data_IF_740612379579
#
_entry.id   IF_740612379579
#
_cell.length_a   1.000
_cell.length_b   1.000
_cell.length_c   1.000
_cell.angle_alpha   90.00
_cell.angle_beta   90.00
_cell.angle_gamma   90.00
#
_symmetry.space_group_name_H-M   'P 1'
#
loop_
_entity.id
_entity.type
_entity.pdbx_description
1 polymer ?
#
# COMPACT_ATOMS: atom_id res chain seq x y z
N UNK A 1 -7.22 13.31 -2.63
CA UNK A 1 -6.52 12.97 -1.20
C UNK A 1 -7.16 13.15 -0.06
N UNK A 2 -7.57 12.36 0.72
CA UNK A 2 -8.25 12.79 1.97
C UNK A 2 -7.66 13.44 2.83
N UNK A 3 -7.93 14.21 4.00
CA UNK A 3 -7.54 14.84 5.03
C UNK A 3 -8.11 13.90 6.41
N UNK A 4 -7.62 13.30 7.36
CA UNK A 4 -8.37 12.85 8.32
C UNK A 4 -7.56 13.83 9.56
N UNK A 5 -8.52 14.55 10.22
CA UNK A 5 -8.46 15.65 11.49
C UNK A 5 -7.78 15.31 12.63
N UNK A 6 -7.08 15.76 13.24
CA UNK A 6 -6.36 14.69 14.18
C UNK A 6 -5.15 13.63 14.16
N UNK A 7 -4.96 13.44 13.11
CA UNK A 7 -4.46 12.48 13.09
C UNK A 7 -2.83 13.02 12.42
N UNK A 8 -1.72 12.40 12.31
CA UNK A 8 -0.30 12.76 12.15
C UNK A 8 0.04 12.57 10.86
N UNK A 9 1.01 13.47 10.37
CA UNK A 9 1.45 13.48 8.57
C UNK A 9 1.75 12.30 8.44
N UNK A 10 2.26 11.68 9.59
CA UNK A 10 2.74 9.91 9.16
C UNK A 10 1.67 9.29 9.87
N UNK A 11 1.38 8.81 9.07
CA UNK A 11 0.43 7.67 9.83
C UNK A 11 0.79 5.95 9.79
N UNK A 12 1.18 5.11 10.62
CA UNK A 12 1.74 4.00 10.50
C UNK A 12 0.64 2.60 10.79
N UNK A 13 -0.64 3.43 11.67
CA UNK A 13 -1.93 2.35 12.12
C UNK A 13 -3.04 3.51 12.29
N UNK A 14 -4.14 2.34 11.88
CA UNK A 14 -5.54 3.24 12.20
C UNK A 14 -5.51 2.74 13.92
N UNK A 15 -6.65 3.50 14.27
CA UNK A 15 -7.33 2.94 15.55
C UNK A 15 -7.53 1.38 16.18
N UNK A 16 -6.70 1.25 17.55
CA UNK A 16 -6.20 0.27 17.86
C UNK A 16 -7.98 -0.45 18.29
N UNK A 17 -8.90 0.18 18.40
CA UNK A 17 -10.40 -0.32 18.76
C UNK A 17 -11.24 -0.64 17.77
N UNK A 18 -11.18 -1.26 16.82
CA UNK A 18 -12.17 -1.97 15.72
C UNK A 18 -11.69 -2.98 14.90
N UNK A 19 -12.30 -4.12 14.63
CA UNK A 19 -11.58 -5.39 14.46
C UNK A 19 -11.39 -5.51 12.71
N UNK A 20 -10.46 -4.06 12.36
CA UNK A 20 -9.83 -4.24 10.86
C UNK A 20 -8.56 -3.69 10.80
N UNK A 21 -7.99 -4.07 9.45
CA UNK A 21 -6.85 -3.84 9.24
C UNK A 21 -6.54 -3.73 7.77
N UNK A 22 -5.10 -3.09 7.58
CA UNK A 22 -5.28 -3.07 5.77
C UNK A 22 -4.26 -3.56 6.00
N UNK A 23 -4.25 -4.33 4.41
CA UNK A 23 -3.35 -4.83 3.58
C UNK A 23 -3.05 -4.30 2.50
N UNK A 24 -1.79 -3.94 3.01
CA UNK A 24 -1.31 -2.63 1.80
C UNK A 24 0.14 -3.37 1.26
N UNK A 25 0.24 -2.90 -0.13
CA UNK A 25 0.62 -3.96 -1.43
C UNK A 25 1.86 -2.36 -2.35
N UNK A 26 2.90 -3.23 -2.11
CA UNK A 26 4.05 -2.18 -3.07
C UNK A 26 3.54 -2.62 -4.33
N UNK A 27 3.26 -1.82 -5.62
CA UNK A 27 2.42 -1.90 -7.01
C UNK A 27 3.33 -1.83 -7.68
N UNK A 28 4.18 -2.98 -7.75
CA UNK A 28 4.96 -3.22 -8.82
C UNK A 28 5.08 -5.07 -9.22
N UNK A 29 5.23 -5.53 -10.28
CA UNK A 29 5.50 -7.04 -10.23
C UNK A 29 4.88 -7.32 -11.72
N UNK A 30 4.38 -8.50 -12.10
CA UNK A 30 4.07 -9.02 -12.71
C UNK A 30 2.69 -8.95 -12.90
N UNK A 31 2.30 -8.57 -13.84
CA UNK A 31 0.32 -8.11 -14.25
C UNK A 31 -0.18 -9.04 -13.85
N UNK A 32 0.12 -10.75 -13.77
CA UNK A 32 -0.91 -11.63 -13.58
C UNK A 32 -0.70 -12.05 -12.63
N UNK A 33 0.31 -11.86 -11.94
CA UNK A 33 0.46 -12.31 -10.87
C UNK A 33 -0.51 -11.20 -9.43
N UNK A 34 -0.10 -9.91 -10.24
CA UNK A 34 -1.10 -9.02 -9.64
C UNK A 34 -2.37 -9.09 -9.52
N UNK A 35 -3.12 -9.72 -11.06
CA UNK A 35 -4.67 -10.10 -11.23
C UNK A 35 -5.07 -10.95 -10.36
N UNK A 36 -4.32 -12.05 -9.79
CA UNK A 36 -4.24 -13.58 -9.21
C UNK A 36 -4.25 -12.96 -7.84
N UNK A 37 -3.52 -12.03 -7.26
CA UNK A 37 -3.70 -12.06 -5.59
C UNK A 37 -5.02 -10.82 -5.92
N UNK A 38 -5.33 -9.68 -6.42
CA UNK A 38 -6.77 -9.16 -6.42
C UNK A 38 -7.88 -10.24 -6.07
N UNK A 39 -7.50 -11.15 -7.59
CA UNK A 39 -8.87 -12.28 -7.25
C UNK A 39 -8.81 -13.37 -6.18
N UNK A 40 -8.15 -13.26 -5.21
CA UNK A 40 -7.83 -14.05 -4.36
C UNK A 40 -8.67 -12.90 -3.24
N UNK A 41 -7.67 -11.81 -2.93
CA UNK A 41 -8.14 -10.94 -1.78
C UNK A 41 -10.05 -10.39 -2.21
N UNK A 42 -10.42 -10.58 -3.22
CA UNK A 42 -12.17 -10.67 -3.55
C UNK A 42 -12.87 -11.22 -3.48
N UNK A 43 -12.36 -12.51 -3.49
CA UNK A 43 -12.98 -14.25 -3.16
C UNK A 43 -13.23 -14.40 -1.59
N UNK A 44 -12.69 -13.22 -1.15
CA UNK A 44 -12.46 -13.55 0.25
C UNK A 44 -13.21 -12.27 1.18
N UNK A 45 -13.94 -11.67 0.45
CA UNK A 45 -14.33 -10.37 0.82
C UNK A 45 -13.18 -9.33 0.69
N UNK A 46 -12.26 -9.29 0.92
CA UNK A 46 -11.20 -8.66 1.62
C UNK A 46 -10.73 -7.59 0.55
N UNK A 47 -11.17 -6.22 0.76
CA UNK A 47 -10.13 -4.65 0.15
C UNK A 47 -8.79 -4.50 0.97
N UNK A 48 -7.79 -4.28 0.04
CA UNK A 48 -6.36 -3.82 0.03
C UNK A 48 -6.23 -2.30 -0.34
N UNK A 49 -5.06 -2.16 -0.35
CA UNK A 49 -4.21 -1.10 -0.37
C UNK A 49 -3.35 -1.03 -1.49
N UNK A 50 -3.20 -0.62 -2.66
CA UNK A 50 -1.97 -0.48 -3.39
C UNK A 50 -1.48 0.72 -3.55
N UNK A 51 -0.18 0.96 -3.14
CA UNK A 51 0.55 1.48 -3.47
C UNK A 51 1.57 1.72 -4.72
N UNK A 52 1.24 2.13 -5.74
CA UNK A 52 1.12 1.86 -7.11
C UNK A 52 3.11 2.66 -7.39
N UNK A 53 3.89 2.17 -8.08
CA UNK A 53 4.82 2.26 -8.39
C UNK A 53 4.43 3.30 -9.88
N UNK A 54 4.93 4.20 -10.33
CA UNK A 54 4.37 5.25 -11.36
C UNK A 54 4.74 4.39 -12.71
N UNK A 55 5.92 4.05 -12.64
CA UNK A 55 6.59 3.23 -14.23
C UNK A 55 5.85 1.62 -14.58
N UNK A 56 5.34 1.31 -13.18
CA UNK A 56 4.91 -0.27 -13.19
C UNK A 56 3.42 0.55 -14.16
N UNK A 57 2.73 1.90 -13.74
CA UNK A 57 1.52 1.59 -14.55
C UNK A 57 1.80 2.44 -15.84
N UNK A 58 3.01 3.07 -16.28
CA UNK A 58 3.40 3.33 -17.68
C UNK A 58 3.54 1.80 -18.54
N UNK A 59 3.90 0.61 -17.77
CA UNK A 59 4.01 -0.12 -18.98
C UNK A 59 2.52 -0.92 -18.44
N UNK A 60 1.37 -1.16 -17.75
CA UNK A 60 0.55 -2.01 -16.85
C UNK A 60 -0.66 -1.23 -17.25
N UNK A 61 -1.16 0.55 -18.05
CA UNK A 61 -2.05 1.01 -17.42
C UNK A 61 -3.35 0.68 -16.75
N UNK A 62 -3.72 -0.38 -17.58
CA UNK A 62 -5.23 -1.15 -17.05
C UNK A 62 -4.88 -1.58 -15.84
N UNK A 63 -3.90 -2.13 -15.10
CA UNK A 63 -3.57 -2.09 -13.31
C UNK A 63 -4.65 -1.35 -12.73
N UNK A 64 -4.47 0.48 -12.88
CA UNK A 64 -4.84 0.91 -12.18
C UNK A 64 -6.21 0.87 -12.17
N UNK A 65 -7.35 0.78 -13.40
CA UNK A 65 -8.46 0.91 -13.62
C UNK A 65 -9.49 -0.61 -12.89
N UNK A 66 -8.08 -1.66 -12.83
CA UNK A 66 -8.46 -2.89 -12.39
C UNK A 66 -8.64 -3.19 -11.40
N UNK A 67 -7.79 -2.44 -10.09
CA UNK A 67 -7.51 -2.23 -8.97
C UNK A 67 -8.64 -1.24 -8.11
N UNK A 68 -8.87 -0.14 -8.51
CA UNK A 68 -10.39 0.57 -8.12
C UNK A 68 -11.66 -0.18 -8.89
N UNK A 69 -11.82 -1.04 -9.95
CA UNK A 69 -12.96 -1.72 -9.63
C UNK A 69 -13.12 -2.37 -9.22
N UNK A 70 -12.21 -3.22 -8.17
CA UNK A 70 -12.20 -3.82 -7.50
C UNK A 70 -12.91 -3.57 -6.09
N UNK A 71 -12.94 -2.02 -5.95
CA UNK A 71 -13.28 -1.57 -4.65
C UNK A 71 -11.67 -1.61 -4.02
N UNK A 72 -10.50 -1.31 -4.19
CA UNK A 72 -9.72 -0.84 -3.57
C UNK A 72 -9.15 0.30 -3.63
N UNK A 73 -8.24 0.58 -2.36
CA UNK A 73 -7.47 1.68 -2.79
C UNK A 73 -6.33 2.08 -3.31
N UNK A 74 -5.97 2.79 -4.54
CA UNK A 74 -5.29 3.34 -5.11
C UNK A 74 -4.30 3.99 -4.82
N UNK A 75 -2.68 4.21 -4.30
CA UNK A 75 -2.18 5.36 -3.98
C UNK A 75 -0.58 5.79 -5.15
N UNK A 76 0.16 6.05 -4.36
CA UNK A 76 1.48 6.76 -5.08
C UNK A 76 2.44 5.99 -3.94
N UNK A 77 3.61 5.03 -4.97
CA UNK A 77 4.81 4.16 -4.37
C UNK A 77 5.62 5.18 -4.86
N UNK A 78 5.99 6.89 -5.05
CA UNK A 78 6.95 6.91 -6.27
C UNK A 78 6.77 6.73 -7.49
N UNK A 79 7.53 7.47 -8.37
CA UNK A 79 7.68 7.37 -10.18
C UNK A 79 8.58 5.83 -10.29
N UNK A 80 9.81 5.84 -9.85
CA UNK A 80 10.47 5.18 -10.41
C UNK A 80 11.03 3.94 -8.99
N UNK A 81 10.70 3.97 -8.00
CA UNK A 81 10.85 2.98 -6.66
C UNK A 81 12.50 3.35 -6.07
N UNK A 82 12.78 4.16 -6.72
CA UNK A 82 14.05 5.00 -5.81
C UNK A 82 14.59 4.69 -4.34
N UNK A 83 15.63 4.85 -3.98
CA UNK A 83 15.43 5.37 -1.93
C UNK A 83 15.17 6.99 -2.05
N UNK A 84 13.72 7.34 -1.97
CA UNK A 84 13.33 8.63 -1.92
C UNK A 84 13.91 9.55 -1.16
N UNK A 85 14.79 8.93 -0.10
CA UNK A 85 14.84 9.49 1.62
C UNK A 85 15.96 9.97 1.08
N UNK A 86 17.31 9.28 0.18
CA UNK A 86 18.43 10.07 0.11
C UNK A 86 18.58 10.79 -0.99
N UNK A 87 17.43 11.33 -1.80
CA UNK A 87 17.44 11.91 -2.86
C UNK A 87 17.44 13.55 -2.42
N UNK A 88 17.61 14.41 -3.51
CA UNK A 88 17.68 16.14 -3.56
C UNK A 88 16.41 16.33 -3.51
N UNK A 89 15.59 17.24 -2.97
CA UNK A 89 14.67 17.92 -2.79
C UNK A 89 13.85 17.95 -4.45
N UNK A 90 14.32 18.21 -5.45
CA UNK A 90 13.57 18.68 -6.77
C UNK A 90 13.55 17.13 -7.38
N UNK A 91 14.30 15.76 -7.02
CA UNK A 91 14.43 14.61 -7.67
C UNK A 91 13.47 13.83 -6.38
N UNK A 92 13.43 14.22 -5.31
CA UNK A 92 12.23 13.94 -4.07
C UNK A 92 10.86 13.96 -4.93
N UNK A 93 10.46 15.22 -5.28
CA UNK A 93 9.69 15.89 -5.53
C UNK A 93 9.10 15.61 -7.17
N UNK A 94 10.03 15.18 -7.78
CA UNK A 94 9.32 15.16 -8.99
C UNK A 94 9.48 13.35 -9.06
N UNK A 95 9.74 12.55 -8.26
CA UNK A 95 9.46 11.24 -7.87
C UNK A 95 7.83 10.93 -7.80
N UNK A 96 7.39 12.14 -6.71
CA UNK A 96 5.96 12.04 -5.98
C UNK A 96 5.32 12.34 -6.98
N UNK A 97 5.84 14.10 -7.58
CA UNK A 97 4.17 14.17 -8.97
C UNK A 97 4.44 13.39 -9.99
N UNK A 98 5.65 13.07 -10.35
CA UNK A 98 4.97 12.14 -11.78
C UNK A 98 4.34 10.66 -11.53
N UNK A 99 4.54 10.39 -10.50
CA UNK A 99 3.85 9.20 -9.98
C UNK A 99 2.08 9.92 -10.22
N UNK A 100 1.71 10.82 -9.17
CA UNK A 100 0.55 11.54 -8.93
C UNK A 100 0.02 12.03 -10.14
N UNK A 101 0.71 12.64 -11.35
CA UNK A 101 0.41 12.95 -12.25
C UNK A 101 -0.32 11.53 -13.30
N UNK A 102 1.03 10.14 -12.92
CA UNK A 102 0.29 9.30 -13.82
C UNK A 102 -1.02 8.82 -13.47
N UNK A 103 -0.98 8.72 -12.09
CA UNK A 103 -2.58 8.25 -11.35
C UNK A 103 -3.49 9.26 -12.13
N UNK A 104 -3.64 10.52 -11.64
CA UNK A 104 -4.41 11.82 -12.15
C UNK A 104 -4.71 11.24 -13.50
N UNK A 105 -3.87 10.89 -14.66
CA UNK A 105 -4.02 10.44 -15.95
C UNK A 105 -5.22 9.16 -15.73
N UNK A 106 -4.56 8.12 -14.93
CA UNK A 106 -5.40 7.01 -15.52
C UNK A 106 -6.92 6.65 -14.94
N UNK A 107 -6.79 7.86 -13.78
CA UNK A 107 -8.25 7.62 -13.06
C UNK A 107 -9.07 8.38 -12.45
N UNK A 108 -8.12 10.44 -12.95
CA UNK A 108 -9.17 11.23 -12.52
C UNK A 108 -8.59 11.62 -11.24
N UNK A 109 -7.79 10.68 -10.68
CA UNK A 109 -7.46 11.32 -8.83
C UNK A 109 -5.98 10.94 -8.48
N UNK A 110 -5.32 11.57 -7.87
CA UNK A 110 -3.42 10.99 -7.54
C UNK A 110 -3.77 10.07 -6.64
N UNK A 111 -5.02 9.43 -6.12
CA UNK A 111 -5.31 8.34 -4.74
C UNK A 111 -5.34 9.40 -3.65
N UNK A 112 -5.30 8.31 -2.44
CA UNK A 112 -5.71 9.45 -0.98
C UNK A 112 -3.81 9.19 -0.61
N UNK A 113 -3.75 8.20 -0.87
CA UNK A 113 -1.96 7.95 -0.17
C UNK A 113 -1.34 7.45 -0.92
N UNK A 114 0.31 8.68 -0.20
CA UNK A 114 1.53 8.43 -0.85
C UNK A 114 2.33 7.63 0.30
N UNK A 115 3.34 6.57 0.11
CA UNK A 115 3.89 5.90 0.56
C UNK A 115 5.29 6.46 0.11
N UNK A 116 6.99 6.11 0.85
CA UNK A 116 8.26 6.43 0.07
C UNK A 116 8.49 5.28 0.13
N UNK A 117 8.92 5.06 -1.31
CA UNK A 117 9.49 4.17 -1.58
C UNK A 117 11.27 3.44 -0.96
N UNK A 118 11.43 2.20 -0.90
CA UNK A 118 12.72 1.87 -0.21
C UNK A 118 12.70 2.71 1.16
N UNK A 119 11.64 2.73 2.20
CA UNK A 119 11.62 3.42 3.29
C UNK A 119 10.20 2.92 4.01
N UNK A 120 10.42 2.71 5.69
CA UNK A 120 9.10 2.55 6.29
C UNK A 120 8.76 4.04 6.55
N UNK A 121 9.37 4.83 6.75
CA UNK A 121 9.28 6.35 7.08
C UNK A 121 9.65 7.48 5.97
N UNK A 122 9.34 8.39 6.23
CA UNK A 122 9.19 9.37 5.03
C UNK A 122 10.57 10.58 6.27
N UNK A 123 11.27 11.42 5.68
CA UNK A 123 11.83 12.35 5.81
C UNK A 123 11.45 13.29 6.57
N UNK A 124 11.72 14.78 6.80
CA UNK A 124 10.82 15.73 7.21
C UNK A 124 10.88 16.81 5.43
N UNK A 125 12.16 16.24 4.31
CA UNK A 125 11.70 16.65 3.43
C UNK A 125 10.69 15.99 2.42
N UNK A 126 10.73 14.75 2.66
CA UNK A 126 10.14 14.35 1.72
C UNK A 126 8.60 14.46 2.38
N UNK A 127 7.88 14.08 3.57
CA UNK A 127 6.45 14.73 4.05
C UNK A 127 6.23 15.88 3.38
N UNK A 128 6.70 16.88 3.81
CA UNK A 128 6.78 18.15 3.40
C UNK A 128 6.10 18.26 1.69
N UNK A 129 7.18 17.65 1.04
CA UNK A 129 6.61 17.60 -0.57
C UNK A 129 5.70 16.87 -1.17
N UNK A 130 5.19 15.88 0.10
CA UNK A 130 4.19 15.02 -0.37
C UNK A 130 2.95 15.96 0.55
N UNK A 131 3.04 16.64 1.14
CA UNK A 131 2.13 17.95 1.35
C UNK A 131 1.87 18.75 0.01
N UNK A 132 2.86 19.12 -0.36
CA UNK A 132 2.81 19.88 -1.53
C UNK A 132 2.72 19.66 -3.05
N UNK A 133 2.62 18.06 -2.56
CA UNK A 133 2.01 17.61 -3.98
C UNK A 133 0.55 17.35 -3.97
N UNK A 134 -0.36 17.44 -2.46
CA UNK A 134 -1.50 17.12 -2.01
C UNK A 134 -1.73 16.02 -1.55
N UNK A 135 -1.05 15.84 -0.89
CA UNK A 135 -1.26 14.40 -0.09
C UNK A 135 -1.12 15.16 1.61
N UNK A 136 -2.23 15.10 2.81
CA UNK A 136 -2.29 15.30 3.55
C UNK A 136 -1.73 14.05 4.59
N UNK A 137 -1.40 13.06 4.42
CA UNK A 137 -0.48 12.06 5.06
C UNK A 137 0.13 11.26 4.17
N UNK A 138 1.09 10.64 4.35
CA UNK A 138 1.71 9.83 4.11
C UNK A 138 1.54 8.10 5.44
N UNK A 139 1.56 7.40 4.27
CA UNK A 139 0.98 6.05 4.59
C UNK A 139 2.47 5.20 5.11
N UNK A 140 2.56 5.20 6.15
CA UNK A 140 3.66 3.99 6.61
C UNK A 140 3.00 2.47 7.08
N UNK A 141 3.75 1.76 7.72
CA UNK A 141 3.43 0.81 8.41
C UNK A 141 3.75 0.48 9.64
N UNK A 142 2.96 -0.75 10.38
CA UNK A 142 3.39 -1.12 11.66
C UNK A 142 3.73 -2.54 11.55
N UNK A 143 3.55 -3.14 10.62
CA UNK A 143 3.85 -4.60 10.52
C UNK A 143 4.19 -4.74 9.08
N UNK A 144 5.84 -5.37 9.00
CA UNK A 144 6.80 -5.82 8.01
C UNK A 144 6.31 -7.21 7.77
N UNK A 145 5.89 -7.25 6.53
CA UNK A 145 5.72 -9.70 6.18
C UNK A 145 7.18 -9.62 5.95
N UNK A 146 8.57 -9.09 5.53
CA UNK A 146 9.93 -9.52 4.41
C UNK A 146 9.53 -10.02 3.22
N UNK A 147 8.81 -10.49 2.80
CA UNK A 147 8.38 -11.06 1.94
C UNK A 147 8.91 -10.78 0.39
N UNK A 148 9.63 -9.73 0.38
CA UNK A 148 10.67 -8.98 -0.42
C UNK A 148 11.72 -9.86 -0.45
N UNK A 149 12.18 -10.49 0.46
CA UNK A 149 13.59 -11.44 0.97
C UNK A 149 13.06 -13.21 0.51
N UNK A 150 11.87 -13.46 -0.19
CA UNK A 150 11.48 -14.15 -0.84
C UNK A 150 11.42 -15.28 0.19
N UNK A 151 11.35 -15.43 1.75
CA UNK A 151 11.85 -16.42 2.88
C UNK A 151 10.55 -17.42 2.77
N UNK A 152 9.64 -17.59 1.70
CA UNK A 152 8.40 -18.72 1.58
C UNK A 152 7.37 -18.37 2.11
N UNK A 153 5.94 -18.99 1.71
CA UNK A 153 5.22 -18.64 2.20
C UNK A 153 4.83 -18.46 3.55
N UNK A 154 4.85 -19.70 4.17
CA UNK A 154 4.71 -19.59 5.65
C UNK A 154 5.79 -19.14 6.76
N UNK A 155 6.71 -18.16 5.75
CA UNK A 155 6.91 -17.51 7.00
C UNK A 155 7.08 -16.12 6.78
N UNK A 156 6.10 -15.60 5.68
CA UNK A 156 5.53 -14.65 5.31
C UNK A 156 4.19 -14.28 6.11
N UNK A 157 3.69 -15.65 6.45
CA UNK A 157 2.20 -15.99 7.10
C UNK A 157 2.44 -15.45 8.74
N UNK A 158 3.53 -16.09 9.25
CA UNK A 158 4.01 -16.02 10.22
C UNK A 158 4.19 -14.69 10.91
N UNK A 159 4.86 -13.79 9.86
CA UNK A 159 5.67 -12.46 10.21
C UNK A 159 3.88 -11.68 10.16
N UNK A 160 3.32 -12.05 9.56
CA UNK A 160 1.67 -11.28 9.39
C UNK A 160 1.23 -11.63 10.89
N UNK A 161 1.01 -12.73 10.76
CA UNK A 161 0.19 -13.59 11.88
C UNK A 161 1.02 -12.82 13.03
N UNK A 162 2.18 -12.89 13.33
CA UNK A 162 2.64 -12.39 14.93
C UNK A 162 2.53 -11.22 15.18
N UNK A 163 2.77 -10.02 13.65
CA UNK A 163 2.49 -8.13 14.09
C UNK A 163 0.78 -8.26 14.02
N UNK A 164 0.24 -9.00 13.22
CA UNK A 164 -1.04 -7.93 13.60
C UNK A 164 -1.98 -7.98 14.51
N UNK A 165 -2.76 -6.97 14.37
CA UNK A 165 -4.00 -6.24 15.74
C UNK A 165 -4.90 -5.56 14.89
N UNK A 166 -5.83 -5.06 15.90
CA UNK A 166 -6.80 -4.00 15.13
C UNK A 166 -6.22 -2.64 14.82
N UNK A 167 -6.38 -2.30 14.02
CA UNK A 167 -6.26 -1.27 13.52
C UNK A 167 -4.71 -1.26 12.31
N UNK A 168 -3.91 -2.33 12.74
CA UNK A 168 -2.45 -2.71 11.91
C UNK A 168 -2.45 -2.32 10.73
N UNK A 169 -1.77 -1.98 9.97
CA UNK A 169 -1.26 -1.86 8.41
C UNK A 169 0.10 -2.37 7.85
N UNK A 170 0.06 -3.43 7.22
CA UNK A 170 0.95 -4.40 6.85
C UNK A 170 1.71 -4.12 5.35
N UNK A 171 2.85 -4.00 5.46
CA UNK A 171 3.66 -4.02 4.18
C UNK A 171 3.63 -5.62 3.71
N UNK A 172 3.45 -5.57 2.31
CA UNK A 172 3.15 -6.59 1.50
C UNK A 172 3.99 -5.92 0.44
N UNK A 173 3.97 -7.04 -0.76
CA UNK A 173 4.28 -6.76 -2.61
C UNK A 173 3.62 -7.85 -3.42
N UNK A 174 3.37 -7.11 -4.37
CA UNK A 174 2.13 -7.91 -5.82
C UNK A 174 3.50 -8.72 -6.41
N UNK A 175 5.18 -8.25 -6.35
CA UNK A 175 5.98 -8.71 -7.33
C UNK A 175 6.36 -10.16 -6.78
N UNK A 176 5.69 -11.00 -5.64
CA UNK A 176 6.68 -12.15 -5.00
C UNK A 176 5.44 -13.19 -4.74
N UNK A 177 5.79 -14.45 -5.30
CA UNK A 177 5.46 -14.95 -5.53
C UNK A 177 5.17 -15.92 -3.67
N UNK A 178 6.02 -15.49 -3.19
CA UNK A 178 5.47 -15.99 -1.78
C UNK A 178 4.61 -15.27 -0.96
N UNK A 179 4.11 -14.08 -1.66
CA UNK A 179 3.07 -13.32 -1.18
C UNK A 179 1.67 -13.41 -1.54
N UNK A 180 1.56 -14.26 -2.59
CA UNK A 180 0.62 -14.42 -3.42
C UNK A 180 0.23 -15.87 -2.29
N UNK A 181 1.00 -16.46 -2.60
CA UNK A 181 1.23 -18.07 -2.07
C UNK A 181 0.65 -18.05 -0.45
N UNK A 182 1.09 -16.40 0.33
CA UNK A 182 0.75 -16.47 2.03
C UNK A 182 -0.54 -15.62 1.78
N UNK A 183 -1.33 -15.19 0.85
CA UNK A 183 -2.16 -14.30 1.23
C UNK A 183 -3.27 -15.42 1.77
N UNK A 184 -4.34 -16.67 1.30
CA UNK A 184 -4.83 -17.38 1.66
C UNK A 184 -4.84 -17.62 2.92
N UNK A 185 -3.89 -18.08 3.57
CA UNK A 185 -3.59 -18.35 5.49
C UNK A 185 -3.55 -16.94 6.23
N UNK A 186 -2.97 -15.96 5.46
CA UNK A 186 -2.97 -14.62 6.16
C UNK A 186 -4.41 -14.36 6.53
N UNK A 187 -5.41 -14.18 5.04
CA UNK A 187 -6.79 -14.08 5.34
C UNK A 187 -7.37 -15.16 6.49
N UNK A 188 -7.39 -16.34 6.25
CA UNK A 188 -7.99 -17.21 7.47
C UNK A 188 -7.28 -16.99 8.63
N UNK A 189 -6.44 -16.59 8.99
CA UNK A 189 -6.04 -15.92 10.50
C UNK A 189 -6.13 -14.58 10.59
N UNK A 190 -7.27 -13.91 9.57
CA UNK A 190 -7.57 -12.71 10.20
C UNK A 190 -9.10 -13.42 10.64
N UNK A 191 -9.88 -13.73 10.19
CA UNK A 191 -11.17 -14.39 10.43
C UNK A 191 -10.80 -15.38 11.28
N UNK A 192 -10.25 -16.15 11.43
CA UNK A 192 -9.98 -16.78 12.98
C UNK A 192 -9.64 -15.44 13.88
N UNK A 193 -9.53 -14.36 14.07
CA UNK A 193 -9.00 -13.22 14.97
C UNK A 193 -10.42 -12.31 14.80
N UNK A 194 -11.46 -12.49 14.09
CA UNK A 194 -12.34 -11.98 14.03
C UNK A 194 -12.30 -10.12 13.57
N UNK A 195 -11.11 -10.39 12.71
CA UNK A 195 -10.35 -9.44 12.14
C UNK A 195 -10.99 -9.19 10.70
N UNK A 196 -11.18 -8.28 9.84
CA UNK A 196 -11.11 -7.65 8.29
C UNK A 196 -10.21 -6.92 7.88
N UNK A 197 -10.03 -7.35 6.35
CA UNK A 197 -8.90 -6.74 5.23
C UNK A 197 -9.78 -5.48 4.95
N UNK A 198 -9.57 -4.82 5.33
CA UNK A 198 -10.02 -2.96 4.42
C UNK A 198 -9.27 -2.25 3.78
N UNK A 199 -9.64 -1.47 3.05
CA UNK A 199 -8.72 -0.78 2.45
C UNK A 199 -8.15 0.28 3.42
N UNK A 200 -6.74 1.13 3.44
CA UNK A 200 -6.23 2.22 4.56
C UNK A 200 -7.20 3.41 4.54
N UNK A 201 -8.23 3.61 3.20
CA UNK A 201 -9.32 4.92 4.12
C UNK A 201 -10.29 3.95 4.80
N UNK A 202 -10.68 3.10 4.44
CA UNK A 202 -11.70 2.65 5.16
C UNK A 202 -11.05 2.35 6.61
N UNK A 203 -10.31 1.85 7.03
CA UNK A 203 -9.67 1.63 8.05
C UNK A 203 -9.55 2.92 9.17
N UNK A 204 -9.31 4.32 8.53
CA UNK A 204 -8.91 5.56 9.14
C UNK A 204 -10.50 6.08 9.01
N UNK A 205 -11.92 5.47 8.56
CA UNK A 205 -13.03 6.23 8.87
C UNK A 205 -13.87 5.98 9.65
#
# INVERSE_FOLDING_TARGET
>A
PRRFPGLPAQISHGPRTRPRVALTFHGQGDPATARALLAQAEKADARITVLAVGSWLDAHPGLARRILDGGHDLGNHTHHHLDINAMSEADAHAEITGCADRLRRLTGSIGTWFRPSRAQTATPLVERLAHRAGYPHVLSYDVDSLDFTSPGAPAVTRAVAGGIREGSVVSLHFGYADTVAALPAVLEELERRGLRAVTTTELLT
#
